data_IF_032779358555
#
_entry.id   IF_032779358555
#
_cell.length_a   1.000
_cell.length_b   1.000
_cell.length_c   1.000
_cell.angle_alpha   90.00
_cell.angle_beta   90.00
_cell.angle_gamma   90.00
#
_symmetry.space_group_name_H-M   'P 1'
#
loop_
_entity.id
_entity.type
_entity.pdbx_description
1 polymer ?
#
# COMPACT_ATOMS: atom_id res chain seq x y z
N UNK A 1 -68.56 -0.84 15.42
CA UNK A 1 -67.73 -1.58 15.17
C UNK A 1 -66.41 -0.83 15.13
N UNK A 2 -65.11 -1.21 16.17
CA UNK A 2 -63.76 -0.87 16.19
C UNK A 2 -62.98 0.37 17.01
N UNK A 3 -63.27 -0.05 17.93
CA UNK A 3 -61.91 0.31 18.87
C UNK A 3 -61.22 -0.95 19.25
N UNK A 4 -60.09 -0.88 18.74
CA UNK A 4 -59.28 -1.94 18.65
C UNK A 4 -58.09 -1.99 17.41
N UNK A 5 -57.24 -1.63 17.64
CA UNK A 5 -55.81 -2.17 18.34
C UNK A 5 -55.04 -1.08 18.12
N UNK A 6 -55.03 -0.13 19.32
CA UNK A 6 -53.75 0.29 19.82
C UNK A 6 -52.75 -0.59 20.96
N UNK A 7 -51.93 -0.40 21.16
CA UNK A 7 -50.68 -0.85 21.99
C UNK A 7 -50.48 -2.68 21.96
N UNK A 8 -49.35 -2.59 21.21
CA UNK A 8 -48.90 -4.13 21.08
C UNK A 8 -47.52 -4.30 20.73
N UNK A 9 -46.49 -2.97 21.01
CA UNK A 9 -44.82 -3.48 21.38
C UNK A 9 -44.04 -2.38 22.15
N UNK A 10 -44.70 -1.49 23.58
CA UNK A 10 -43.80 -0.91 23.63
C UNK A 10 -43.43 -1.74 25.08
N UNK A 11 -42.83 -3.18 25.25
CA UNK A 11 -42.92 -3.80 26.38
C UNK A 11 -41.48 -4.74 26.06
N UNK A 12 -40.40 -4.19 25.82
CA UNK A 12 -38.73 -4.96 26.28
C UNK A 12 -37.91 -3.92 26.77
N UNK A 13 -37.91 -3.42 27.19
CA UNK A 13 -37.33 -2.78 28.27
C UNK A 13 -36.90 -3.56 29.00
N UNK A 14 -35.25 -3.57 29.73
CA UNK A 14 -35.04 -3.85 31.02
C UNK A 14 -34.70 -5.57 31.39
N UNK A 15 -33.22 -6.22 30.67
CA UNK A 15 -32.55 -7.21 31.72
C UNK A 15 -31.34 -7.00 31.27
N UNK A 16 -29.99 -7.38 31.67
CA UNK A 16 -29.19 -6.51 31.52
C UNK A 16 -27.88 -5.87 31.86
N UNK A 17 -27.88 -4.73 33.21
CA UNK A 17 -27.45 -4.57 33.80
C UNK A 17 -26.45 -5.66 34.78
N UNK A 18 -25.27 -4.81 35.25
CA UNK A 18 -24.28 -5.84 35.74
C UNK A 18 -23.50 -6.92 35.53
N UNK A 19 -21.91 -6.84 35.31
CA UNK A 19 -20.93 -6.42 36.73
C UNK A 19 -20.05 -5.50 36.32
N UNK A 20 -19.85 -4.66 37.10
CA UNK A 20 -18.39 -3.83 36.71
C UNK A 20 -17.21 -4.39 37.18
N UNK A 21 -16.41 -4.55 36.47
CA UNK A 21 -14.70 -4.62 37.18
C UNK A 21 -13.61 -3.17 36.72
N UNK A 22 -13.12 -2.36 37.59
CA UNK A 22 -12.47 -1.54 37.53
C UNK A 22 -10.99 -2.67 37.62
N UNK A 23 -9.73 -2.06 36.78
CA UNK A 23 -8.47 -2.66 36.69
C UNK A 23 -7.72 -1.08 36.54
N UNK A 24 -6.93 -0.85 37.70
CA UNK A 24 -6.25 0.31 37.96
C UNK A 24 -4.87 -0.23 37.51
N UNK A 25 -3.91 1.06 36.84
CA UNK A 25 -2.52 0.95 36.79
C UNK A 25 -2.12 0.64 35.29
N UNK A 26 -1.21 0.89 34.92
CA UNK A 26 0.02 1.94 34.97
C UNK A 26 0.52 1.84 33.23
N UNK A 27 1.80 2.86 33.03
CA UNK A 27 1.38 3.16 31.45
C UNK A 27 2.95 3.29 30.96
N UNK A 28 3.20 3.74 29.61
CA UNK A 28 4.45 4.27 28.67
C UNK A 28 5.46 2.71 28.37
N UNK A 29 5.35 1.96 27.34
CA UNK A 29 6.35 1.47 27.03
C UNK A 29 7.23 2.31 26.05
N UNK A 30 8.03 2.77 26.25
CA UNK A 30 9.29 3.77 25.39
C UNK A 30 9.76 2.87 24.34
N UNK A 31 10.45 3.90 23.46
CA UNK A 31 10.71 3.35 22.51
C UNK A 31 12.51 2.96 23.03
N UNK A 32 12.87 2.33 22.53
CA UNK A 32 14.61 2.45 23.06
C UNK A 32 15.19 3.38 22.12
N UNK A 33 15.53 4.83 22.22
CA UNK A 33 16.89 5.18 21.98
C UNK A 33 18.03 5.11 22.30
N UNK A 34 18.73 4.15 21.43
CA UNK A 34 20.34 3.91 21.39
C UNK A 34 21.30 5.00 21.35
N UNK A 35 21.85 5.46 22.34
CA UNK A 35 23.25 6.63 22.33
C UNK A 35 24.85 5.77 22.40
N UNK A 36 25.78 6.78 22.43
CA UNK A 36 27.25 6.23 22.31
C UNK A 36 27.41 4.85 21.40
N UNK A 37 28.96 5.02 21.23
CA UNK A 37 29.71 6.06 21.31
C UNK A 37 31.41 5.30 20.58
N UNK A 38 31.93 6.56 19.51
CA UNK A 38 33.26 6.38 19.00
C UNK A 38 34.30 5.20 19.81
N UNK A 39 34.63 4.45 18.78
CA UNK A 39 36.31 4.31 19.14
C UNK A 39 37.22 4.57 17.92
N UNK A 40 38.16 5.28 17.64
CA UNK A 40 38.98 5.85 16.92
C UNK A 40 40.41 4.57 17.03
N UNK A 41 41.01 4.30 15.73
CA UNK A 41 42.55 4.09 15.45
C UNK A 41 42.57 3.57 13.72
N UNK A 42 42.95 4.72 13.50
CA UNK A 42 44.36 5.15 12.98
C UNK A 42 45.17 4.80 11.64
N UNK A 43 45.14 5.54 10.86
CA UNK A 43 45.74 5.15 9.57
C UNK A 43 46.75 4.85 9.26
N UNK A 44 47.32 4.25 8.37
CA UNK A 44 48.43 5.43 7.19
C UNK A 44 48.23 5.51 5.80
N UNK A 45 48.30 6.44 4.91
CA UNK A 45 48.37 6.80 3.73
C UNK A 45 49.25 6.37 2.15
N UNK A 46 48.72 6.71 1.18
CA UNK A 46 49.66 7.07 0.13
C UNK A 46 48.97 6.54 -1.32
N UNK A 47 48.65 6.74 -2.26
CA UNK A 47 49.39 7.53 -3.58
C UNK A 47 48.36 8.19 -4.59
N UNK A 48 48.02 9.06 -4.67
CA UNK A 48 47.81 9.38 -6.20
C UNK A 48 48.20 8.88 -7.64
N UNK A 49 47.28 9.30 -8.65
CA UNK A 49 47.73 9.16 -9.76
C UNK A 49 47.83 8.52 -10.90
N UNK A 50 47.24 8.71 -11.89
CA UNK A 50 46.97 8.34 -12.96
C UNK A 50 46.75 6.96 -13.70
N UNK A 51 46.51 7.04 -15.24
CA UNK A 51 45.17 6.35 -16.06
C UNK A 51 46.36 5.49 -17.01
N UNK A 52 45.63 4.15 -17.53
CA UNK A 52 45.46 3.86 -18.80
C UNK A 52 44.80 2.62 -18.92
N UNK A 53 43.49 2.66 -19.88
CA UNK A 53 43.38 1.75 -20.57
C UNK A 53 44.14 -0.28 -20.76
N UNK A 54 43.08 -0.74 -20.70
CA UNK A 54 42.47 -1.89 -21.48
C UNK A 54 41.90 -3.13 -21.15
N UNK A 55 40.55 -3.70 -22.13
CA UNK A 55 40.35 -4.99 -21.76
C UNK A 55 39.64 -5.85 -21.17
N UNK A 56 38.46 -5.45 -20.84
CA UNK A 56 37.06 -6.20 -20.11
C UNK A 56 37.14 -7.09 -21.14
N UNK A 57 38.04 -8.54 -21.09
CA UNK A 57 37.29 -9.94 -21.74
C UNK A 57 37.10 -10.36 -20.15
N UNK A 58 35.46 -10.21 -19.64
CA UNK A 58 35.06 -10.61 -18.97
C UNK A 58 33.85 -11.83 -19.49
N UNK A 59 34.24 -13.14 -19.54
CA UNK A 59 33.26 -14.59 -20.11
C UNK A 59 32.52 -14.07 -19.04
N UNK A 60 31.00 -14.03 -19.23
CA UNK A 60 29.94 -14.41 -18.51
C UNK A 60 29.88 -15.86 -17.98
N UNK A 61 30.56 -16.16 -17.29
CA UNK A 61 30.49 -17.59 -16.42
C UNK A 61 28.72 -17.56 -16.10
N UNK A 62 28.44 -18.40 -16.98
CA UNK A 62 26.86 -18.66 -16.80
C UNK A 62 26.78 -19.58 -15.49
N UNK A 63 26.60 -18.75 -13.92
CA UNK A 63 26.16 -18.89 -13.22
C UNK A 63 24.54 -19.32 -13.12
N UNK A 64 24.09 -20.62 -13.21
CA UNK A 64 22.46 -20.57 -13.16
C UNK A 64 21.98 -19.48 -11.55
N UNK A 65 21.55 -18.43 -11.92
CA UNK A 65 20.57 -17.71 -10.91
C UNK A 65 19.12 -18.50 -9.99
N UNK A 66 19.10 -18.76 -8.80
CA UNK A 66 17.69 -19.15 -8.76
C UNK A 66 17.10 -18.85 -9.25
N UNK A 67 16.11 -19.19 -9.59
CA UNK A 67 15.00 -18.65 -10.66
C UNK A 67 13.94 -17.79 -9.74
N UNK A 68 14.01 -17.15 -8.53
CA UNK A 68 12.96 -16.40 -8.21
C UNK A 68 13.12 -15.12 -8.50
N UNK A 69 13.99 -14.57 -8.60
CA UNK A 69 14.70 -12.69 -8.61
C UNK A 69 14.73 -12.11 -9.70
N UNK A 70 13.62 -12.45 -10.48
CA UNK A 70 13.85 -11.68 -12.33
C UNK A 70 12.79 -10.29 -11.79
N UNK A 71 13.20 -9.14 -11.75
CA UNK A 71 12.45 -8.06 -11.81
C UNK A 71 11.82 -7.81 -13.11
N UNK A 72 10.59 -8.52 -12.94
CA UNK A 72 9.46 -8.07 -13.80
C UNK A 72 8.57 -7.10 -13.66
N UNK A 73 8.17 -6.50 -14.49
CA UNK A 73 7.11 -5.72 -14.48
C UNK A 73 5.85 -5.91 -13.22
N UNK A 74 5.40 -7.49 -13.42
CA UNK A 74 4.14 -7.79 -12.46
C UNK A 74 4.75 -7.28 -11.30
N UNK A 75 6.14 -8.25 -10.78
CA UNK A 75 6.61 -8.60 -9.39
C UNK A 75 7.13 -7.33 -9.41
N UNK A 76 7.81 -6.49 -9.33
CA UNK A 76 8.65 -5.49 -8.94
C UNK A 76 7.68 -4.13 -9.36
N UNK A 77 6.67 -4.30 -10.17
CA UNK A 77 5.60 -2.99 -10.08
C UNK A 77 4.71 -2.71 -9.58
N UNK A 78 3.22 -3.58 -10.66
CA UNK A 78 2.14 -3.70 -10.30
C UNK A 78 1.64 -4.60 -9.01
N UNK A 79 2.17 -5.29 -8.72
CA UNK A 79 2.26 -5.85 -7.24
C UNK A 79 2.16 -5.13 -6.34
N UNK A 80 3.36 -4.79 -6.09
CA UNK A 80 3.59 -3.67 -5.05
C UNK A 80 2.81 -2.19 -4.50
N UNK A 81 2.74 -1.65 -6.50
CA UNK A 81 1.39 -0.89 -6.32
C UNK A 81 0.40 -1.06 -6.43
N UNK A 82 -0.27 -1.89 -6.91
CA UNK A 82 -1.18 -2.23 -5.95
C UNK A 82 -1.70 -2.74 -4.59
N UNK A 83 -0.86 -3.20 -3.78
CA UNK A 83 -0.73 -3.21 -2.32
C UNK A 83 -0.81 -1.78 -2.04
N UNK A 84 0.09 -1.67 -2.24
CA UNK A 84 0.79 0.19 -2.09
C UNK A 84 -0.50 1.04 -1.71
N UNK A 85 -1.69 1.44 -2.99
CA UNK A 85 -2.86 1.61 -2.97
C UNK A 85 -3.57 1.37 -1.95
N UNK A 86 -3.86 0.01 -1.82
CA UNK A 86 -4.92 -0.66 -1.18
C UNK A 86 -4.50 -0.20 0.21
N UNK A 87 -3.31 0.17 0.96
CA UNK A 87 -2.54 0.26 1.90
C UNK A 87 -3.05 1.77 2.17
N UNK A 88 -2.78 2.44 1.15
CA UNK A 88 -3.00 4.26 1.51
C UNK A 88 -4.23 4.33 1.79
N UNK A 89 -5.11 3.26 1.10
CA UNK A 89 -7.06 3.56 1.24
C UNK A 89 -7.31 3.40 2.58
N UNK A 90 -6.96 1.99 2.97
CA UNK A 90 -6.73 1.84 4.26
C UNK A 90 -6.69 2.82 4.89
N UNK A 91 -5.30 3.13 5.49
CA UNK A 91 -5.08 3.93 6.06
C UNK A 91 -5.65 5.37 6.46
N UNK A 92 -6.16 5.67 4.92
CA UNK A 92 -7.31 6.86 5.52
C UNK A 92 -8.85 6.17 5.65
N UNK A 93 -8.90 5.40 5.22
CA UNK A 93 -10.36 5.39 5.75
C UNK A 93 -10.27 4.93 7.60
N UNK A 94 -9.03 4.20 8.03
CA UNK A 94 -9.48 4.53 9.84
C UNK A 94 -8.75 5.29 9.95
N UNK A 95 -8.32 6.77 9.28
CA UNK A 95 -8.18 8.26 9.75
C UNK A 95 -10.02 8.82 10.10
N UNK A 96 -10.01 8.74 8.69
CA UNK A 96 -11.68 9.30 8.65
C UNK A 96 -12.84 8.14 9.92
N UNK A 97 -12.69 7.26 10.23
CA UNK A 97 -13.30 6.61 11.31
C UNK A 97 -12.65 7.34 12.78
N UNK A 98 -11.28 7.17 13.15
CA UNK A 98 -11.36 7.61 14.20
C UNK A 98 -11.45 9.20 14.29
N UNK A 99 -11.15 10.02 13.68
CA UNK A 99 -11.53 11.66 13.76
C UNK A 99 -13.16 11.32 14.35
N UNK A 100 -13.73 10.11 14.13
CA UNK A 100 -15.48 10.64 14.55
C UNK A 100 -15.97 10.00 16.01
N UNK A 101 -14.56 9.76 16.21
CA UNK A 101 -14.83 9.04 18.09
C UNK A 101 -15.15 9.63 19.01
N UNK A 102 -15.01 11.11 19.00
CA UNK A 102 -15.38 11.94 19.93
C UNK A 102 -16.58 12.96 19.86
N UNK A 103 -17.10 13.03 18.14
CA UNK A 103 -18.14 13.85 18.25
C UNK A 103 -19.55 13.20 18.14
N UNK A 104 -21.07 13.90 18.56
CA UNK A 104 -21.77 12.84 19.06
C UNK A 104 -22.06 12.06 17.15
N UNK A 105 -22.17 10.90 17.06
CA UNK A 105 -22.60 10.83 15.23
C UNK A 105 -23.69 10.83 15.13
N UNK A 106 -24.00 11.60 13.95
CA UNK A 106 -25.51 11.83 13.13
C UNK A 106 -25.74 10.20 12.95
N UNK A 107 -26.75 9.78 12.46
CA UNK A 107 -27.45 8.37 12.27
C UNK A 107 -26.98 8.66 10.23
N UNK A 108 -27.23 10.11 9.90
CA UNK A 108 -26.23 9.76 8.57
C UNK A 108 -25.09 9.76 8.16
N UNK A 109 -24.14 10.04 9.49
CA UNK A 109 -22.90 9.96 9.48
C UNK A 109 -22.06 8.67 9.51
N UNK A 110 -23.06 7.41 10.84
CA UNK A 110 -22.27 6.47 10.60
C UNK A 110 -22.78 5.44 9.14
N UNK A 111 -24.38 6.09 8.80
CA UNK A 111 -24.88 5.56 7.27
C UNK A 111 -23.63 5.34 6.03
N UNK A 112 -23.03 6.88 6.34
CA UNK A 112 -21.89 6.96 5.63
C UNK A 112 -20.58 6.27 5.82
N UNK A 113 -19.80 6.27 6.91
CA UNK A 113 -19.18 5.45 7.36
C UNK A 113 -19.45 3.79 6.71
N UNK A 114 -20.67 3.30 7.34
CA UNK A 114 -20.86 1.96 6.61
C UNK A 114 -20.73 1.21 5.19
N UNK A 115 -21.29 2.78 4.54
CA UNK A 115 -21.09 2.63 3.17
C UNK A 115 -19.80 2.70 2.74
N UNK A 116 -18.62 3.75 2.87
CA UNK A 116 -17.26 3.43 3.05
C UNK A 116 -16.62 2.17 3.29
N UNK A 117 -17.24 1.46 4.45
CA UNK A 117 -16.47 0.36 4.72
C UNK A 117 -16.87 -0.58 3.62
N UNK A 118 -17.99 -0.49 3.35
CA UNK A 118 -18.67 -1.85 2.67
C UNK A 118 -17.90 -1.85 1.05
N UNK A 119 -17.69 -0.39 0.72
CA UNK A 119 -17.41 0.00 -0.58
C UNK A 119 -15.67 -0.37 -0.67
N UNK A 120 -14.46 -0.51 0.80
CA UNK A 120 -13.37 -0.36 0.98
C UNK A 120 -13.36 -2.33 0.58
N UNK A 121 -14.24 -3.17 1.59
CA UNK A 121 -14.19 -4.65 1.41
C UNK A 121 -14.40 -5.29 0.16
N UNK A 122 -14.89 -4.41 -1.03
CA UNK A 122 -15.53 -4.69 -2.16
C UNK A 122 -14.08 -4.32 -3.46
N UNK A 123 -13.72 -3.31 -3.05
CA UNK A 123 -12.29 -3.28 -3.48
C UNK A 123 -11.34 -3.49 -3.34
N UNK A 124 -11.07 -4.24 -2.49
CA UNK A 124 -10.24 -4.85 -1.80
C UNK A 124 -9.86 -6.52 -2.41
N UNK A 125 -11.13 -6.77 -2.74
CA UNK A 125 -11.28 -7.96 -3.57
C UNK A 125 -11.12 -8.08 -4.76
N UNK A 126 -11.45 -6.64 -5.70
CA UNK A 126 -11.20 -6.36 -6.99
C UNK A 126 -10.00 -6.57 -7.16
N UNK A 127 -9.13 -5.87 -6.27
CA UNK A 127 -7.67 -5.47 -6.19
C UNK A 127 -7.13 -6.85 -6.60
N UNK A 128 -7.68 -7.90 -5.82
CA UNK A 128 -7.21 -9.34 -5.84
C UNK A 128 -7.28 -9.58 -6.85
N UNK A 129 -8.57 -9.72 -7.59
CA UNK A 129 -8.59 -10.11 -8.63
C UNK A 129 -8.00 -9.42 -10.04
N UNK A 130 -7.93 -8.14 -10.17
CA UNK A 130 -7.25 -7.72 -10.76
C UNK A 130 -5.38 -8.22 -10.74
N UNK A 131 -4.94 -8.14 -9.13
CA UNK A 131 -3.13 -9.04 -9.63
C UNK A 131 -3.45 -10.09 -10.26
N UNK A 132 -4.37 -11.56 -9.85
CA UNK A 132 -4.54 -12.31 -10.66
C UNK A 132 -4.49 -12.32 -12.01
N UNK A 133 -5.33 -11.35 -12.57
CA UNK A 133 -5.43 -11.07 -13.88
C UNK A 133 -4.41 -11.03 -14.63
N UNK A 134 -3.17 -10.00 -13.97
CA UNK A 134 -2.31 -9.73 -14.37
C UNK A 134 -0.87 -10.82 -14.44
N UNK A 135 -0.94 -11.46 -13.04
CA UNK A 135 -0.62 -12.74 -13.58
C UNK A 135 -0.90 -13.71 -14.40
N UNK A 136 -2.31 -13.54 -14.74
CA UNK A 136 -2.42 -14.97 -16.06
C UNK A 136 -2.38 -14.32 -17.77
N UNK A 137 -1.96 -12.75 -17.38
CA UNK A 137 -1.28 -12.63 -18.61
C UNK A 137 0.20 -12.23 -18.81
N UNK A 138 1.00 -12.18 -17.55
CA UNK A 138 2.19 -12.52 -17.71
C UNK A 138 2.62 -13.79 -18.11
N UNK A 139 2.03 -14.74 -17.11
CA UNK A 139 1.91 -16.53 -17.61
C UNK A 139 1.51 -16.73 -19.40
N UNK A 140 0.75 -15.60 -19.98
CA UNK A 140 0.49 -15.83 -21.26
C UNK A 140 0.95 -15.20 -22.53
N UNK A 141 1.90 -14.23 -21.88
CA UNK A 141 2.80 -13.65 -23.04
C UNK A 141 4.26 -14.20 -22.48
N UNK A 142 4.42 -14.78 -21.59
CA UNK A 142 5.50 -15.87 -21.33
C UNK A 142 5.70 -16.83 -22.21
N UNK A 143 4.49 -17.89 -22.43
CA UNK A 143 4.00 -19.10 -23.28
C UNK A 143 4.36 -18.35 -24.49
N UNK A 144 4.09 -17.38 -25.49
CA UNK A 144 4.45 -17.55 -26.66
C UNK A 144 4.65 -15.91 -26.72
N UNK A 145 6.11 -15.38 -26.52
CA UNK A 145 6.78 -13.73 -26.66
C UNK A 145 6.57 -13.30 -27.65
N UNK A 146 5.80 -11.96 -27.55
CA UNK A 146 5.98 -11.28 -28.94
C UNK A 146 6.46 -10.03 -28.52
N UNK A 147 7.68 -9.69 -29.34
CA UNK A 147 8.43 -8.37 -28.84
C UNK A 147 7.65 -7.44 -29.35
N UNK A 148 7.56 -6.29 -28.11
CA UNK A 148 7.20 -5.18 -28.74
C UNK A 148 7.54 -3.98 -29.32
N UNK A 149 9.05 -4.21 -29.46
CA UNK A 149 9.56 -2.95 -30.22
C UNK A 149 10.58 -2.39 -29.15
N UNK A 150 11.27 -1.86 -29.87
CA UNK A 150 12.53 -1.46 -29.06
C UNK A 150 13.18 -2.15 -27.82
N UNK A 151 13.59 -2.03 -26.79
CA UNK A 151 14.07 -2.55 -25.69
C UNK A 151 13.16 -3.89 -24.54
N UNK A 152 12.08 -3.45 -25.19
CA UNK A 152 10.62 -4.28 -24.29
C UNK A 152 10.84 -5.67 -24.87
N UNK A 153 10.52 -6.66 -24.39
CA UNK A 153 10.73 -7.95 -24.03
C UNK A 153 9.19 -8.33 -23.65
N UNK A 154 8.62 -8.08 -22.70
CA UNK A 154 7.09 -7.80 -22.25
C UNK A 154 5.96 -7.30 -22.29
N UNK A 155 4.57 -7.78 -22.56
CA UNK A 155 3.46 -7.05 -22.77
C UNK A 155 3.31 -5.71 -21.43
N UNK A 156 3.79 -6.53 -20.40
CA UNK A 156 3.73 -5.66 -19.06
C UNK A 156 4.44 -4.50 -18.80
N UNK A 157 5.36 -4.63 -19.09
CA UNK A 157 6.62 -3.23 -19.43
C UNK A 157 6.37 -2.61 -20.41
N UNK A 158 5.58 -2.84 -21.28
CA UNK A 158 5.02 -2.22 -22.41
C UNK A 158 3.79 -1.13 -22.18
N UNK A 159 3.31 -2.40 -21.37
CA UNK A 159 1.76 -1.45 -21.00
C UNK A 159 2.48 -0.53 -19.59
N UNK A 160 3.29 -0.29 -18.82
CA UNK A 160 3.98 0.13 -17.85
C UNK A 160 4.46 1.85 -18.79
N UNK A 161 5.18 1.47 -19.88
CA UNK A 161 5.77 2.30 -20.83
C UNK A 161 4.53 3.29 -21.04
N UNK A 162 3.68 2.36 -21.77
CA UNK A 162 2.00 3.25 -22.32
C UNK A 162 1.66 4.11 -21.22
N UNK A 163 1.38 3.58 -19.95
CA UNK A 163 1.18 4.42 -18.95
C UNK A 163 1.86 5.57 -18.56
N UNK A 164 3.23 5.69 -18.19
CA UNK A 164 4.07 6.61 -17.66
C UNK A 164 3.74 7.81 -18.85
N UNK A 165 3.84 7.39 -20.54
CA UNK A 165 3.38 8.59 -21.56
C UNK A 165 2.51 8.77 -21.28
N UNK A 166 1.38 8.65 -20.30
CA UNK A 166 0.04 9.17 -20.48
C UNK A 166 -0.32 9.84 -19.12
N UNK A 167 0.66 9.59 -18.05
CA UNK A 167 0.36 10.20 -16.89
C UNK A 167 1.42 11.47 -16.88
N UNK A 168 0.79 12.66 -17.08
CA UNK A 168 1.79 13.91 -16.15
C UNK A 168 2.04 14.23 -14.99
N UNK A 169 2.72 14.26 -14.54
CA UNK A 169 3.37 14.36 -13.67
C UNK A 169 2.77 15.81 -13.36
N UNK A 170 1.61 16.14 -12.25
CA UNK A 170 1.67 17.22 -11.33
C UNK A 170 2.63 18.35 -11.56
N UNK A 171 3.02 18.93 -12.10
CA UNK A 171 4.41 19.64 -11.69
C UNK A 171 3.89 20.66 -10.74
N UNK A 172 4.05 20.82 -9.61
CA UNK A 172 3.79 21.13 -8.28
C UNK A 172 4.06 22.87 -8.55
N UNK A 173 3.07 23.17 -8.64
CA UNK A 173 2.86 24.83 -8.31
C UNK A 173 1.28 25.28 -8.25
N UNK A 174 1.22 25.21 -7.11
CA UNK A 174 0.43 25.86 -5.95
C UNK A 174 0.77 27.10 -5.89
N UNK A 175 0.88 28.17 -6.67
CA UNK A 175 1.16 29.44 -6.64
C UNK A 175 0.23 30.30 -5.68
N UNK A 176 0.87 30.91 -4.72
CA UNK A 176 -0.63 31.59 -3.43
C UNK A 176 -0.87 32.65 -4.38
N UNK A 177 -2.02 32.94 -4.29
CA UNK A 177 -2.70 34.48 -4.87
C UNK A 177 -2.23 35.19 -4.23
N UNK A 178 -1.75 36.11 -5.06
CA UNK A 178 -1.49 37.80 -5.15
C UNK A 178 -2.10 38.43 -4.65
N UNK A 179 -2.04 38.82 -3.24
CA UNK A 179 -2.84 39.69 -2.40
C UNK A 179 -2.85 41.11 -3.66
#
# INVERSE_FOLDING_TARGET
MSKRIENRSRRRFQKYRHSGARRKGRPLGTCPANPNHQRSTEAPPRKSADSTTSQSTLAFSAHPAPPDNEITALNGVILPALEAALRRRTCKLHALTRNSGGKQITPAAAELAQKRQYAHEKLKRLVIKAAGVFKEIEKWDDEAPVPMGGEINSFLEGFLEEVLVRVEPEDGEGSPPKK
#
